data_IF_693749108361
#
_entry.id   IF_693749108361
#
_cell.length_a   1.000
_cell.length_b   1.000
_cell.length_c   1.000
_cell.angle_alpha   90.00
_cell.angle_beta   90.00
_cell.angle_gamma   90.00
#
_symmetry.space_group_name_H-M   'P 1'
#
loop_
_entity.id
_entity.type
_entity.pdbx_description
1 polymer ?
#
# COMPACT_ATOMS: atom_id res chain seq x y z
N UNK A 1 -8.00 -0.40 37.27
CA UNK A 1 -6.92 -1.02 36.60
C UNK A 1 -7.29 -1.17 35.45
N UNK A 2 -6.57 -0.67 34.08
CA UNK A 2 -6.45 -0.94 33.11
C UNK A 2 -6.38 -2.88 32.94
N UNK A 3 -6.90 -3.54 32.30
CA UNK A 3 -6.98 -5.17 31.67
C UNK A 3 -5.80 -5.18 31.08
N UNK A 4 -4.21 -6.11 31.64
CA UNK A 4 -3.38 -6.07 30.66
C UNK A 4 -3.57 -6.22 28.69
N UNK A 5 -4.86 -6.83 28.26
CA UNK A 5 -5.78 -6.42 27.03
C UNK A 5 -5.90 -4.94 26.28
N UNK A 6 -6.15 -3.89 27.65
CA UNK A 6 -6.52 -2.59 27.25
C UNK A 6 -5.24 -2.14 27.04
N UNK A 7 -3.70 -2.56 28.08
CA UNK A 7 -2.48 -1.72 27.94
C UNK A 7 -2.12 -1.83 26.65
N UNK A 8 -1.87 -3.36 26.05
CA UNK A 8 -1.55 -3.60 25.32
C UNK A 8 -2.52 -2.72 23.82
N UNK A 9 -3.50 -2.84 23.58
CA UNK A 9 -4.19 -2.34 22.69
C UNK A 9 -3.85 -0.56 22.80
N UNK A 10 -3.91 -0.11 23.78
CA UNK A 10 -3.38 1.69 23.84
C UNK A 10 -1.56 1.70 23.40
N UNK A 11 -0.95 0.97 23.76
CA UNK A 11 0.50 0.99 23.05
C UNK A 11 0.53 0.82 21.79
N UNK A 12 -0.47 -0.10 21.19
CA UNK A 12 -0.25 -0.11 19.82
C UNK A 12 -0.94 1.25 19.19
N UNK A 13 -2.15 1.68 19.56
CA UNK A 13 -2.41 2.88 19.09
C UNK A 13 -1.43 4.07 19.21
N UNK A 14 -0.90 4.08 20.40
CA UNK A 14 0.19 5.28 20.63
C UNK A 14 1.19 5.04 19.33
N UNK A 15 1.95 3.48 19.80
CA UNK A 15 2.70 3.38 18.20
C UNK A 15 2.65 3.83 17.62
N UNK A 16 1.15 3.42 16.45
CA UNK A 16 0.66 4.19 15.15
C UNK A 16 0.70 5.45 15.03
N UNK A 17 -0.04 6.27 16.44
CA UNK A 17 0.03 7.70 16.15
C UNK A 17 1.40 8.79 16.17
N UNK A 18 2.07 8.00 16.88
CA UNK A 18 3.58 8.96 17.07
C UNK A 18 4.26 7.93 15.85
N UNK A 19 4.82 6.74 15.26
CA UNK A 19 4.85 7.14 13.30
C UNK A 19 4.48 7.77 12.89
N UNK A 20 3.01 7.77 12.78
CA UNK A 20 1.64 8.38 11.83
C UNK A 20 2.46 9.91 12.17
N UNK A 21 2.78 10.97 12.99
CA UNK A 21 3.55 11.58 13.43
C UNK A 21 4.98 12.23 12.91
N UNK A 22 5.74 11.12 12.73
CA UNK A 22 6.88 11.38 12.71
C UNK A 22 7.21 11.30 11.22
N UNK A 23 6.54 10.66 10.58
CA UNK A 23 6.05 10.68 8.95
C UNK A 23 5.75 11.86 8.18
N UNK A 24 4.71 12.47 9.07
CA UNK A 24 4.24 13.47 8.80
C UNK A 24 5.43 14.77 9.15
N UNK A 25 5.79 14.65 10.32
CA UNK A 25 6.94 16.16 10.45
C UNK A 25 8.13 15.96 10.29
N UNK A 26 8.83 14.81 10.42
CA UNK A 26 10.09 14.53 10.13
C UNK A 26 10.48 13.69 8.77
N UNK A 27 9.43 14.03 7.67
CA UNK A 27 9.88 12.52 6.60
C UNK A 27 10.39 11.04 7.06
N UNK A 28 10.22 10.29 7.99
CA UNK A 28 10.42 9.08 8.69
C UNK A 28 11.78 8.67 9.19
N UNK A 29 12.43 9.75 9.26
CA UNK A 29 13.73 10.04 10.48
C UNK A 29 13.18 9.46 11.82
N UNK A 30 13.88 8.08 12.03
CA UNK A 30 13.88 7.65 13.45
C UNK A 30 14.08 8.06 14.78
N UNK A 31 15.18 9.68 14.30
CA UNK A 31 15.33 10.29 15.83
C UNK A 31 14.28 11.63 15.65
N UNK A 32 14.19 11.78 16.99
CA UNK A 32 13.28 13.01 17.67
C UNK A 32 14.48 13.13 18.54
N UNK A 33 14.35 14.56 18.84
CA UNK A 33 15.07 15.69 19.52
C UNK A 33 14.10 16.44 20.41
N UNK A 34 13.23 15.96 21.59
CA UNK A 34 12.39 16.65 22.24
C UNK A 34 13.26 16.96 23.62
N UNK A 35 12.49 18.60 23.89
CA UNK A 35 12.90 19.16 25.20
C UNK A 35 11.67 20.26 25.45
N UNK A 36 11.15 19.87 26.49
CA UNK A 36 10.67 19.98 27.02
C UNK A 36 10.11 21.90 27.72
N UNK A 37 11.34 22.50 27.16
CA UNK A 37 11.30 23.38 27.50
C UNK A 37 11.23 24.69 26.13
N UNK A 38 11.23 23.82 25.11
CA UNK A 38 10.99 24.02 23.38
C UNK A 38 10.37 23.64 22.73
N UNK A 39 10.11 22.54 23.06
CA UNK A 39 8.59 21.77 22.27
C UNK A 39 7.31 21.82 22.63
N UNK A 40 6.89 23.21 23.39
CA UNK A 40 5.96 23.43 24.41
C UNK A 40 5.37 23.83 22.74
N UNK A 41 3.44 22.79 23.16
CA UNK A 41 2.88 23.04 22.00
C UNK A 41 3.10 22.21 20.70
N UNK A 42 4.00 21.47 20.56
CA UNK A 42 4.11 20.73 19.87
C UNK A 42 4.00 19.50 19.34
N UNK A 43 3.77 18.75 18.14
CA UNK A 43 3.05 17.42 18.17
C UNK A 43 3.92 16.18 19.00
N UNK A 44 5.28 17.02 19.67
CA UNK A 44 5.94 16.15 20.01
C UNK A 44 5.60 15.90 21.68
N UNK A 45 5.27 17.16 22.26
CA UNK A 45 4.82 17.27 23.41
C UNK A 45 3.72 16.28 23.33
N UNK A 46 2.73 15.80 22.88
CA UNK A 46 1.71 15.03 23.06
C UNK A 46 2.76 13.43 23.22
N UNK A 47 3.48 13.16 22.80
CA UNK A 47 4.40 11.81 22.58
C UNK A 47 5.41 11.83 24.12
N UNK A 48 6.07 13.10 24.07
CA UNK A 48 7.40 12.72 24.67
C UNK A 48 7.15 13.80 26.13
N UNK A 49 6.18 14.13 26.51
CA UNK A 49 6.27 14.45 28.25
C UNK A 49 5.96 13.53 29.10
N UNK A 50 6.62 13.96 29.86
CA UNK A 50 6.88 13.11 31.46
C UNK A 50 5.28 12.93 32.25
N UNK A 51 4.14 12.66 31.40
CA UNK A 51 3.07 12.42 31.68
C UNK A 51 2.69 11.14 32.46
N UNK A 52 2.26 10.90 33.21
CA UNK A 52 2.31 9.15 34.02
C UNK A 52 1.69 8.39 32.97
N UNK A 53 0.98 9.13 32.01
CA UNK A 53 0.42 7.77 31.01
C UNK A 53 0.80 7.57 29.78
N UNK A 54 1.59 8.66 29.38
CA UNK A 54 2.75 8.70 28.14
C UNK A 54 3.80 8.29 28.51
N UNK A 55 4.69 8.30 30.00
CA UNK A 55 5.25 7.49 30.05
C UNK A 55 5.39 6.22 30.19
N UNK A 56 4.61 5.33 30.90
CA UNK A 56 4.29 4.13 30.32
C UNK A 56 4.18 3.58 29.35
N UNK A 57 3.66 4.45 28.27
CA UNK A 57 3.12 3.76 27.10
C UNK A 57 4.54 3.93 26.11
N UNK A 58 5.29 4.86 26.49
CA UNK A 58 6.69 5.02 25.88
C UNK A 58 7.56 3.90 25.85
N UNK A 59 7.25 3.12 27.35
CA UNK A 59 8.60 1.93 27.68
C UNK A 59 8.26 0.77 26.94
N UNK A 60 7.29 0.62 26.33
CA UNK A 60 6.88 -0.01 25.87
C UNK A 60 7.01 -0.24 24.14
N UNK A 61 7.49 1.36 23.92
CA UNK A 61 7.79 1.12 22.47
C UNK A 61 9.35 1.30 22.52
N UNK A 62 9.93 0.35 21.11
CA UNK A 62 11.52 -0.17 21.02
C UNK A 62 12.46 1.64 20.61
N UNK A 63 12.52 2.59 22.19
CA UNK A 63 13.03 3.94 21.64
C UNK A 63 14.10 3.68 22.66
N UNK A 64 15.38 4.18 22.54
CA UNK A 64 16.18 4.55 23.02
C UNK A 64 16.87 6.00 23.44
N UNK A 65 16.79 6.32 24.60
CA UNK A 65 16.83 7.68 25.02
C UNK A 65 18.52 8.33 24.94
N UNK A 66 18.53 9.17 24.79
CA UNK A 66 19.91 9.81 24.92
C UNK A 66 20.06 11.25 25.49
N UNK A 67 19.75 11.83 26.70
CA UNK A 67 19.64 12.85 26.83
C UNK A 67 17.87 13.78 26.40
N UNK A 68 17.96 14.58 25.53
CA UNK A 68 16.89 15.29 24.65
C UNK A 68 16.42 14.01 23.19
N UNK A 69 17.38 13.43 23.26
CA UNK A 69 17.39 12.08 21.55
C UNK A 69 16.71 11.21 22.35
N UNK A 70 15.49 10.62 21.42
CA UNK A 70 14.76 9.78 21.30
C UNK A 70 15.06 8.95 19.92
N UNK A 71 15.55 7.78 19.72
CA UNK A 71 15.61 7.51 18.52
C UNK A 71 15.34 5.60 18.52
N UNK A 72 14.15 5.54 17.57
CA UNK A 72 14.11 3.90 17.42
C UNK A 72 15.27 3.01 17.53
N UNK A 73 15.43 2.20 18.34
CA UNK A 73 16.39 0.73 17.88
C UNK A 73 17.04 0.75 16.57
N UNK A 74 16.37 0.83 16.06
CA UNK A 74 16.03 0.07 14.03
C UNK A 74 15.41 1.00 13.41
N UNK A 75 15.50 1.59 12.19
CA UNK A 75 14.45 2.18 11.22
C UNK A 75 13.55 1.25 11.21
N UNK A 76 14.03 -0.34 11.17
CA UNK A 76 12.62 -1.18 10.27
C UNK A 76 11.44 -1.07 11.28
N UNK A 77 11.70 -0.85 12.95
CA UNK A 77 10.86 -1.13 13.79
C UNK A 77 9.86 0.26 13.58
N UNK A 78 10.45 1.54 13.15
CA UNK A 78 9.35 2.57 12.92
C UNK A 78 8.74 2.45 11.65
N UNK A 79 9.32 2.04 10.87
CA UNK A 79 8.75 1.65 9.30
C UNK A 79 7.58 0.32 9.46
N UNK A 80 8.12 -0.75 10.40
CA UNK A 80 7.23 -1.89 11.13
C UNK A 80 5.52 -1.12 11.31
N UNK A 81 5.67 -0.36 12.57
CA UNK A 81 4.98 0.90 12.64
C UNK A 81 3.73 1.29 12.05
N UNK A 82 4.53 1.90 10.54
CA UNK A 82 4.08 2.47 10.05
C UNK A 82 3.22 1.75 9.04
N UNK A 83 3.28 0.43 8.57
CA UNK A 83 2.98 -0.95 8.69
C UNK A 83 1.55 -1.10 9.16
N UNK A 84 1.86 -0.90 10.32
CA UNK A 84 0.58 -1.59 10.91
C UNK A 84 -0.39 -0.14 11.19
N UNK A 85 0.24 0.61 11.11
CA UNK A 85 -1.15 2.33 11.23
C UNK A 85 -1.33 2.25 9.57
N UNK A 86 -1.27 1.82 8.21
CA UNK A 86 -1.56 1.35 7.21
C UNK A 86 -2.72 0.63 7.66
N UNK A 87 -2.39 -0.46 8.15
CA UNK A 87 -3.08 -1.60 8.27
C UNK A 87 -2.94 -2.17 9.62
N UNK A 88 -4.08 -2.11 10.47
CA UNK A 88 -4.56 -2.15 11.74
C UNK A 88 -4.99 -3.74 11.71
N UNK A 89 -4.96 -5.08 12.80
CA UNK A 89 -5.48 -5.65 12.44
C UNK A 89 -6.98 -5.44 12.56
N UNK A 90 -7.80 -5.63 11.79
CA UNK A 90 -9.13 -5.91 12.09
C UNK A 90 -9.73 -6.63 13.23
N UNK A 91 -10.15 -6.23 14.22
CA UNK A 91 -10.64 -7.51 15.39
C UNK A 91 -11.72 -8.27 14.44
N UNK A 92 -10.97 -9.25 13.61
CA UNK A 92 -12.26 -10.00 13.42
C UNK A 92 -11.37 -11.83 12.63
N UNK A 93 -10.51 -12.15 14.22
CA UNK A 93 -10.28 -13.50 14.40
C UNK A 93 -9.61 -13.70 15.61
N UNK A 94 -10.21 -12.96 16.71
CA UNK A 94 -9.88 -13.73 18.14
C UNK A 94 -11.49 -14.18 18.58
N UNK A 95 -12.16 -15.28 18.12
CA UNK A 95 -13.07 -16.29 18.46
C UNK A 95 -13.14 -17.25 17.94
N UNK A 96 -11.63 -17.89 17.80
CA UNK A 96 -11.83 -19.24 17.26
C UNK A 96 -10.84 -20.27 17.96
N UNK A 97 -10.21 -20.06 19.23
CA UNK A 97 -9.94 -20.88 20.31
C UNK A 97 -11.06 -21.30 20.83
N UNK A 98 -11.11 -22.62 20.54
CA UNK A 98 -11.70 -23.76 21.47
C UNK A 98 -11.35 -24.20 22.70
N UNK A 99 -12.01 -23.52 23.94
CA UNK A 99 -11.42 -24.38 25.18
C UNK A 99 -12.24 -25.90 25.02
N UNK A 100 -11.54 -26.39 25.78
CA UNK A 100 -11.80 -28.16 25.37
C UNK A 100 -11.60 -27.94 26.72
N UNK A 101 -13.19 -27.68 27.71
CA UNK A 101 -13.27 -28.54 28.67
C UNK A 101 -14.50 -27.94 29.35
N UNK A 102 -15.45 -28.28 28.95
CA UNK A 102 -16.98 -28.50 29.82
C UNK A 102 -17.90 -29.65 29.23
N UNK A 103 -18.13 -30.50 28.86
CA UNK A 103 -19.19 -31.18 28.57
C UNK A 103 -19.74 -31.46 29.73
N UNK A 104 -21.38 -31.20 30.20
CA UNK A 104 -22.12 -31.43 30.21
C UNK A 104 -23.81 -30.81 29.90
N UNK A 105 -24.66 -31.64 29.07
CA UNK A 105 -25.92 -32.10 29.49
C UNK A 105 -26.98 -31.34 29.25
N UNK A 106 -27.79 -31.58 27.85
CA UNK A 106 -28.97 -31.42 28.04
C UNK A 106 -29.74 -30.63 26.86
N UNK A 107 -30.65 -31.63 26.19
CA UNK A 107 -31.88 -31.51 25.86
C UNK A 107 -32.69 -30.46 25.74
N UNK A 108 -33.27 -29.68 24.83
CA UNK A 108 -34.24 -30.33 23.75
C UNK A 108 -34.90 -29.36 23.14
N UNK A 109 -35.22 -29.81 21.92
CA UNK A 109 -36.45 -29.06 21.09
C UNK A 109 -36.25 -28.40 19.84
N UNK A 110 -36.11 -29.21 18.65
CA UNK A 110 -36.87 -28.71 17.28
C UNK A 110 -37.80 -27.71 17.28
N UNK A 111 -36.96 -27.09 16.00
CA UNK A 111 -38.13 -26.73 14.98
C UNK A 111 -37.25 -26.18 13.70
N UNK A 112 -37.23 -26.59 12.58
CA UNK A 112 -36.66 -26.44 11.22
C UNK A 112 -37.78 -25.53 10.67
N UNK A 113 -38.05 -24.54 10.58
CA UNK A 113 -38.59 -24.41 8.96
C UNK A 113 -37.67 -22.97 8.49
N UNK A 114 -37.56 -23.74 6.89
CA UNK A 114 -37.19 -23.15 5.52
C UNK A 114 -38.05 -22.12 5.42
N UNK A 115 -37.57 -20.83 6.06
CA UNK A 115 -38.83 -19.55 4.97
C UNK A 115 -36.88 -18.69 4.52
N UNK A 116 -36.48 -18.96 3.37
CA UNK A 116 -35.38 -18.13 2.03
C UNK A 116 -36.89 -16.72 2.19
N UNK A 117 -36.25 -15.38 2.64
CA UNK A 117 -36.16 -14.72 1.74
C UNK A 117 -34.13 -13.84 1.50
N UNK A 118 -34.36 -13.35 0.61
CA UNK A 118 -33.23 -11.97 -0.37
C UNK A 118 -32.15 -12.40 0.38
N UNK A 119 -30.98 -11.51 -0.34
CA UNK A 119 -29.59 -10.95 -0.08
C UNK A 119 -30.27 -9.64 0.67
N UNK A 120 -29.44 -9.36 1.76
CA UNK A 120 -29.04 -8.44 2.52
C UNK A 120 -27.89 -7.76 2.31
N UNK A 121 -27.59 -7.29 1.72
CA UNK A 121 -26.43 -6.56 1.32
C UNK A 121 -26.44 -5.19 3.09
N UNK A 122 -25.47 -6.18 4.23
CA UNK A 122 -24.98 -5.36 4.98
C UNK A 122 -24.15 -4.84 4.36
N UNK A 123 -24.39 -3.76 4.11
CA UNK A 123 -23.55 -2.45 3.83
C UNK A 123 -22.43 -2.08 5.43
N UNK A 124 -21.58 -2.88 5.40
CA UNK A 124 -20.75 -2.42 6.61
C UNK A 124 -20.03 -1.39 6.50
N UNK A 125 -20.71 -0.26 6.71
CA UNK A 125 -20.18 1.09 6.85
C UNK A 125 -19.14 1.55 7.84
N UNK A 126 -17.77 0.95 7.79
CA UNK A 126 -16.45 0.64 8.29
C UNK A 126 -15.46 0.97 7.62
N UNK A 127 -15.90 0.68 6.35
CA UNK A 127 -14.79 0.12 5.54
C UNK A 127 -14.64 2.08 4.76
N UNK A 128 -14.81 3.24 5.19
CA UNK A 128 -14.82 4.17 5.00
C UNK A 128 -13.33 4.97 5.33
N UNK A 129 -12.87 4.64 6.43
CA UNK A 129 -11.95 5.50 6.86
C UNK A 129 -9.78 4.48 6.97
N UNK A 130 -9.88 3.23 5.73
CA UNK A 130 -8.72 3.33 5.73
C UNK A 130 -8.60 3.67 4.51
N UNK A 131 -9.22 4.27 3.39
CA UNK A 131 -9.49 4.83 2.13
C UNK A 131 -8.73 6.73 2.28
N UNK A 132 -8.92 7.22 2.95
CA UNK A 132 -9.15 8.79 3.32
C UNK A 132 -7.92 8.68 4.69
N UNK A 133 -6.94 7.59 4.97
CA UNK A 133 -5.84 7.61 5.34
C UNK A 133 -4.75 8.85 4.40
N UNK A 134 -4.24 9.77 5.37
CA UNK A 134 -2.96 10.85 4.93
C UNK A 134 -2.15 10.18 4.63
N UNK A 135 -1.89 8.26 4.95
CA UNK A 135 -0.59 7.73 3.85
C UNK A 135 -0.72 7.24 3.06
N UNK A 136 -1.98 6.86 2.27
CA UNK A 136 -1.97 6.53 0.74
C UNK A 136 -1.78 7.55 0.03
N UNK A 137 -1.64 9.29 0.80
CA UNK A 137 -1.19 10.34 -0.74
C UNK A 137 -0.08 10.46 -0.67
N UNK A 138 0.89 9.52 -0.27
CA UNK A 138 1.97 10.30 0.18
C UNK A 138 2.61 8.51 -0.55
N UNK A 139 3.97 8.87 -1.49
CA UNK A 139 3.68 7.87 -2.27
C UNK A 139 5.14 7.05 -1.34
N UNK A 140 4.93 5.57 -1.71
CA UNK A 140 5.54 5.09 -0.75
C UNK A 140 6.81 4.01 -1.49
N UNK A 141 6.38 3.80 -3.00
CA UNK A 141 7.58 3.50 -3.93
C UNK A 141 9.04 3.43 -3.49
N UNK A 142 9.59 4.80 -2.83
CA UNK A 142 10.85 4.89 -2.32
C UNK A 142 10.33 4.08 -1.13
N UNK A 143 10.03 3.57 -0.55
CA UNK A 143 9.97 3.05 1.17
C UNK A 143 9.71 1.42 1.15
N UNK A 144 11.22 1.07 0.82
CA UNK A 144 11.54 -0.22 0.51
C UNK A 144 11.10 -1.23 1.88
N UNK A 145 11.30 -0.73 3.20
CA UNK A 145 11.21 -1.68 3.66
C UNK A 145 9.27 -1.49 4.42
N UNK A 146 9.18 -0.23 4.09
CA UNK A 146 7.11 -0.27 4.29
C UNK A 146 6.17 -1.62 3.42
N UNK A 147 6.95 -0.89 1.98
CA UNK A 147 6.42 -1.65 0.87
C UNK A 147 6.81 -3.45 0.94
N UNK A 148 8.21 -3.90 1.96
CA UNK A 148 7.99 -5.65 2.30
C UNK A 148 7.19 -5.78 2.83
N UNK A 149 7.17 -5.31 4.62
CA UNK A 149 6.21 -5.61 5.13
C UNK A 149 4.56 -5.67 4.76
N UNK A 150 4.25 -4.29 3.53
CA UNK A 150 3.00 -4.26 3.42
C UNK A 150 2.66 -5.40 2.25
N UNK A 151 3.85 -5.92 1.31
CA UNK A 151 3.73 -7.20 0.35
C UNK A 151 3.43 -8.83 1.40
N UNK A 152 4.39 -8.68 2.59
CA UNK A 152 4.16 -9.49 3.29
C UNK A 152 2.65 -9.88 3.70
N UNK A 153 2.02 -8.69 4.04
CA UNK A 153 0.84 -8.31 4.52
C UNK A 153 -0.33 -9.21 3.14
N UNK A 154 -0.27 -8.39 2.46
CA UNK A 154 -0.85 -8.62 1.00
C UNK A 154 -0.42 -10.50 0.80
N UNK A 155 0.12 -10.88 0.95
CA UNK A 155 0.44 -12.36 0.60
C UNK A 155 -0.04 -13.48 1.66
N UNK A 156 -0.26 -12.84 3.15
CA UNK A 156 -1.37 -13.43 4.11
C UNK A 156 -3.18 -13.14 4.06
N UNK A 157 -3.04 -12.08 4.22
CA UNK A 157 -4.42 -11.67 4.01
C UNK A 157 -5.21 -11.43 2.75
N UNK A 158 -6.29 -11.89 2.29
CA UNK A 158 -7.31 -11.88 1.04
C UNK A 158 -7.63 -10.59 1.29
N UNK A 159 -8.32 -10.04 1.99
CA UNK A 159 -9.18 -9.28 2.29
C UNK A 159 -8.24 -7.73 2.23
N UNK A 160 -7.08 -7.52 2.80
CA UNK A 160 -5.91 -6.21 2.14
C UNK A 160 -5.71 -6.53 0.69
N UNK A 161 -6.16 -7.64 -0.02
CA UNK A 161 -5.63 -7.44 -1.29
C UNK A 161 -6.55 -7.08 -2.38
N UNK A 162 -8.34 -7.56 -1.82
CA UNK A 162 -9.55 -6.72 -2.39
C UNK A 162 -9.46 -5.15 -1.81
N UNK A 163 -8.80 -4.31 -0.97
CA UNK A 163 -9.32 -3.66 -0.87
C UNK A 163 -7.60 -2.73 -1.36
N UNK A 164 -7.02 -3.36 -2.05
CA UNK A 164 -5.83 -2.68 -3.24
C UNK A 164 -6.38 -3.09 -3.97
N UNK A 165 -7.26 -3.70 -4.78
CA UNK A 165 -7.81 -4.18 -6.03
C UNK A 165 -8.77 -2.78 -5.71
N UNK A 166 -9.68 -2.28 -4.96
CA UNK A 166 -10.73 -1.45 -5.45
C UNK A 166 -10.13 -0.03 -5.30
N UNK A 167 -8.58 0.29 -4.69
CA UNK A 167 -7.89 1.42 -5.17
C UNK A 167 -7.55 1.82 -5.95
N UNK A 168 -7.11 0.66 -6.92
CA UNK A 168 -6.70 0.84 -8.18
C UNK A 168 -8.13 1.21 -9.22
N UNK A 169 -9.04 0.40 -8.80
CA UNK A 169 -10.27 0.72 -9.94
C UNK A 169 -10.90 2.27 -9.28
N UNK A 170 -10.91 3.11 -8.59
CA UNK A 170 -10.95 4.00 -8.00
C UNK A 170 -10.23 5.01 -8.51
N UNK A 171 -9.02 4.70 -8.81
CA UNK A 171 -8.12 5.85 -10.00
C UNK A 171 -8.76 6.08 -10.94
N UNK A 172 -9.78 5.34 -11.70
CA UNK A 172 -10.09 5.21 -12.73
C UNK A 172 -10.77 6.60 -12.88
N UNK A 173 -11.61 6.47 -12.10
CA UNK A 173 -12.74 7.84 -12.11
C UNK A 173 -12.21 8.80 -11.25
N UNK A 174 -11.20 8.96 -10.15
CA UNK A 174 -10.29 10.08 -9.30
C UNK A 174 -9.33 10.09 -9.48
N UNK A 175 -8.73 11.38 -9.57
CA UNK A 175 -7.27 11.74 -9.71
C UNK A 175 -6.88 12.01 -8.61
N UNK A 176 -7.50 12.06 -7.29
CA UNK A 176 -6.76 12.16 -6.02
C UNK A 176 -6.48 10.96 -5.97
N UNK A 177 -6.63 9.66 -6.00
CA UNK A 177 -6.55 8.13 -5.74
C UNK A 177 -5.52 8.00 -6.57
N UNK A 178 -4.22 8.28 -7.50
CA UNK A 178 -3.65 8.04 -8.34
C UNK A 178 -1.77 8.08 -7.45
N UNK A 179 -2.01 8.29 -6.45
CA UNK A 179 -1.08 8.21 -5.68
C UNK A 179 -1.03 6.42 -4.81
N UNK A 180 -2.39 6.36 -4.06
CA UNK A 180 -3.24 5.55 -3.50
C UNK A 180 -2.92 4.15 -4.57
N UNK A 181 -3.56 4.01 -5.52
CA UNK A 181 -3.08 3.20 -6.47
C UNK A 181 -1.80 3.01 -7.14
N UNK A 182 -1.23 3.74 -7.12
CA UNK A 182 0.32 3.70 -7.49
C UNK A 182 1.28 2.99 -6.75
N UNK A 183 0.84 3.04 -5.24
CA UNK A 183 1.05 2.32 -4.57
C UNK A 183 0.48 0.99 -3.85
N UNK A 184 -1.05 0.62 -4.46
CA UNK A 184 -1.48 -0.29 -4.22
C UNK A 184 -0.96 -1.65 -5.51
N UNK A 185 -0.82 -1.09 -6.88
CA UNK A 185 -0.45 -1.55 -7.84
C UNK A 185 0.96 -2.18 -7.43
N UNK A 186 1.90 -1.58 -6.86
CA UNK A 186 3.09 -1.70 -6.51
C UNK A 186 2.91 -3.13 -5.34
N UNK A 187 2.77 -2.70 -4.42
CA UNK A 187 2.25 -3.62 -3.61
C UNK A 187 2.01 -5.33 -3.84
N UNK A 188 1.35 -5.11 -4.68
CA UNK A 188 0.37 -6.07 -5.23
C UNK A 188 1.05 -7.33 -6.44
N UNK A 189 2.06 -6.06 -7.13
CA UNK A 189 3.34 -6.93 -8.18
C UNK A 189 4.22 -7.43 -7.33
N UNK A 190 4.77 -7.02 -5.95
CA UNK A 190 5.80 -7.63 -5.26
C UNK A 190 4.76 -8.61 -4.85
N UNK A 191 3.92 -8.82 -3.97
CA UNK A 191 2.76 -9.86 -3.70
C UNK A 191 3.24 -10.85 -4.47
N UNK A 192 3.32 -10.95 -5.65
CA UNK A 192 3.33 -11.78 -6.73
C UNK A 192 1.79 -11.76 -7.39
N UNK A 193 0.76 -10.99 -7.45
CA UNK A 193 -0.04 -11.17 -7.71
C UNK A 193 0.03 -10.82 -9.55
N UNK A 194 -0.72 -11.30 -10.47
CA UNK A 194 -0.59 -11.65 -12.09
C UNK A 194 -1.77 -10.72 -12.60
N UNK A 195 -1.63 -9.81 -13.07
CA UNK A 195 -2.69 -9.10 -13.96
C UNK A 195 -3.14 -9.85 -15.47
N UNK A 196 -2.80 -10.65 -15.67
CA UNK A 196 -2.87 -11.48 -16.76
C UNK A 196 -4.70 -11.30 -17.55
N UNK A 197 -4.90 -10.95 -18.31
CA UNK A 197 -5.92 -10.02 -18.98
C UNK A 197 -7.11 -9.06 -18.15
N UNK A 198 -6.26 -8.81 -17.00
CA UNK A 198 -7.07 -7.74 -15.93
C UNK A 198 -7.18 -6.16 -17.15
N UNK A 199 -8.46 -6.38 -16.73
CA UNK A 199 -8.93 -4.10 -17.30
C UNK A 199 -8.70 -3.63 -16.70
N UNK A 200 -7.40 -3.07 -17.08
CA UNK A 200 -6.82 -1.83 -16.32
C UNK A 200 -7.00 -0.30 -17.59
N UNK A 201 -7.78 -0.33 -18.10
CA UNK A 201 -8.29 0.58 -18.75
C UNK A 201 -8.43 1.68 -18.19
N UNK A 202 -7.69 2.58 -18.31
CA UNK A 202 -7.77 4.31 -17.82
C UNK A 202 -6.87 4.79 -16.53
N UNK A 203 -6.56 3.09 -16.24
CA UNK A 203 -5.95 3.57 -14.11
C UNK A 203 -5.11 4.67 -14.30
N UNK A 204 -4.65 5.44 -13.09
CA UNK A 204 -3.68 6.26 -13.17
C UNK A 204 -3.03 5.67 -12.10
N UNK A 205 -1.67 5.52 -12.30
CA UNK A 205 -0.73 4.90 -11.30
C UNK A 205 0.90 5.75 -12.00
N UNK A 206 0.51 7.16 -11.90
CA UNK A 206 2.11 7.70 -12.51
C UNK A 206 3.34 7.32 -11.03
N UNK A 207 3.99 6.79 -11.54
CA UNK A 207 5.32 6.61 -10.99
C UNK A 207 4.96 5.46 -10.09
N UNK A 208 4.31 4.48 -10.13
CA UNK A 208 4.24 2.56 -9.98
C UNK A 208 5.51 1.91 -10.02
N UNK A 209 5.60 0.96 -9.54
CA UNK A 209 7.04 0.01 -9.38
C UNK A 209 6.12 -0.94 -9.99
N UNK A 210 6.14 -1.21 -11.46
CA UNK A 210 5.91 -2.86 -11.80
C UNK A 210 7.03 -3.43 -12.34
N UNK A 211 8.06 -3.24 -11.64
CA UNK A 211 9.41 -4.27 -12.30
C UNK A 211 8.90 -5.70 -11.49
N UNK A 212 8.92 -6.67 -12.58
CA UNK A 212 8.73 -8.02 -12.62
C UNK A 212 7.30 -8.62 -12.93
N UNK A 213 6.00 -7.64 -12.94
CA UNK A 213 5.08 -7.94 -12.88
C UNK A 213 4.86 -9.08 -14.10
N UNK A 214 3.65 -9.05 -14.01
CA UNK A 214 3.48 -10.41 -15.14
C UNK A 214 1.58 -9.70 -15.70
N UNK A 215 1.27 -9.05 -16.78
CA UNK A 215 0.40 -8.60 -17.08
C UNK A 215 0.06 -8.56 -18.67
N UNK A 216 0.55 -10.22 -19.32
CA UNK A 216 0.29 -11.06 -20.07
C UNK A 216 -1.51 -10.86 -20.53
N UNK A 217 -1.52 -9.91 -21.83
CA UNK A 217 -2.94 -9.95 -22.54
C UNK A 217 -3.92 -8.46 -21.41
N UNK A 218 -2.94 -7.73 -20.46
CA UNK A 218 -3.97 -6.77 -20.22
C UNK A 218 -4.02 -5.84 -20.36
N UNK A 219 -5.41 -4.86 -20.44
CA UNK A 219 -5.92 -3.69 -21.10
C UNK A 219 -5.32 -2.51 -20.28
N UNK A 220 -4.39 -2.02 -20.73
CA UNK A 220 -4.35 -0.75 -20.08
C UNK A 220 -4.75 0.67 -21.30
N UNK A 221 -5.29 0.32 -22.24
CA UNK A 221 -5.51 1.44 -23.10
C UNK A 221 -6.15 2.55 -22.04
N UNK A 222 -5.44 3.69 -22.58
CA UNK A 222 -5.64 5.18 -21.66
C UNK A 222 -5.05 5.22 -20.57
N UNK A 223 -4.17 4.48 -19.85
CA UNK A 223 -3.85 4.00 -18.48
C UNK A 223 -2.55 5.68 -19.37
N UNK A 224 -2.56 6.10 -16.98
CA UNK A 224 -1.60 7.08 -16.82
C UNK A 224 -0.61 6.15 -16.13
N UNK A 225 0.80 6.14 -17.40
CA UNK A 225 2.15 5.02 -16.82
C UNK A 225 3.50 6.17 -16.58
N UNK A 226 2.91 7.60 -16.55
CA UNK A 226 3.96 8.34 -16.89
C UNK A 226 4.85 8.01 -15.33
N UNK A 227 6.69 8.08 -15.84
CA UNK A 227 7.52 7.16 -14.93
C UNK A 227 7.28 5.76 -14.21
N UNK A 228 6.29 5.53 -14.79
CA UNK A 228 6.75 4.01 -14.15
C UNK A 228 7.78 3.54 -14.20
N UNK A 229 7.80 2.42 -13.53
CA UNK A 229 9.15 1.58 -13.87
C UNK A 229 8.32 0.17 -14.26
N UNK A 230 8.69 -0.32 -15.45
CA UNK A 230 8.31 -1.54 -16.06
C UNK A 230 9.61 -1.99 -16.31
N UNK A 231 10.69 -2.32 -16.08
CA UNK A 231 11.51 -3.26 -16.04
C UNK A 231 11.61 -4.52 -15.55
N UNK A 232 11.48 -5.16 -16.53
CA UNK A 232 11.97 -6.53 -16.67
C UNK A 232 9.98 -7.65 -16.43
N UNK A 233 8.85 -6.58 -16.85
CA UNK A 233 7.89 -6.93 -16.36
C UNK A 233 7.14 -7.66 -18.01
N UNK A 234 6.38 -8.89 -17.60
CA UNK A 234 5.77 -9.55 -19.14
C UNK A 234 4.94 -8.81 -18.85
N UNK A 235 4.59 -8.43 -20.14
CA UNK A 235 3.27 -7.53 -20.81
C UNK A 235 3.48 -8.04 -22.39
N UNK A 236 3.04 -9.47 -22.52
CA UNK A 236 3.14 -10.08 -23.78
C UNK A 236 1.44 -10.14 -23.98
N UNK A 237 1.24 -9.47 -25.55
CA UNK A 237 -0.24 -8.80 -26.26
C UNK A 237 -0.81 -7.81 -25.39
N UNK A 238 -0.60 -7.66 -24.72
CA UNK A 238 -1.02 -6.11 -23.26
C UNK A 238 -1.08 -5.22 -24.18
N UNK A 239 -2.56 -4.41 -24.36
CA UNK A 239 -2.92 -3.30 -24.93
C UNK A 239 -2.63 -2.05 -24.45
N UNK A 240 -1.67 -1.26 -25.01
CA UNK A 240 -1.50 0.43 -24.71
C UNK A 240 -1.87 1.19 -25.42
N UNK A 241 -2.70 1.02 -25.93
CA UNK A 241 -3.68 2.00 -27.10
C UNK A 241 -3.52 3.33 -26.53
N UNK A 242 -3.14 4.15 -26.08
CA UNK A 242 -3.30 5.92 -25.67
C UNK A 242 -2.76 5.90 -24.36
N UNK A 243 -1.84 5.01 -23.80
CA UNK A 243 -1.25 5.06 -22.70
C UNK A 243 -0.33 6.59 -22.45
N UNK A 244 -0.02 6.74 -21.11
CA UNK A 244 0.86 8.15 -21.23
C UNK A 244 1.75 7.46 -20.25
N UNK A 245 3.02 7.15 -21.34
CA UNK A 245 4.17 6.31 -21.24
C UNK A 245 5.42 7.60 -21.04
N UNK A 246 5.29 8.88 -20.53
CA UNK A 246 6.22 9.58 -20.36
C UNK A 246 7.17 9.15 -19.39
N UNK A 247 8.73 9.52 -19.68
CA UNK A 247 9.59 9.24 -18.85
C UNK A 247 9.49 7.45 -17.91
N UNK A 248 8.53 6.96 -18.60
CA UNK A 248 8.75 5.83 -17.89
C UNK A 248 10.03 4.93 -18.29
N UNK A 249 9.97 3.77 -16.96
CA UNK A 249 11.71 3.04 -17.12
C UNK A 249 11.57 1.69 -17.53
N UNK A 250 12.15 1.25 -18.95
CA UNK A 250 11.85 0.30 -19.39
C UNK A 250 13.13 -1.00 -18.63
N UNK A 251 14.07 -0.45 -18.01
CA UNK A 251 14.95 -0.86 -17.78
C UNK A 251 16.28 -0.95 -18.75
N UNK A 252 16.88 -1.81 -19.21
CA UNK A 252 17.29 -1.86 -20.64
C UNK A 252 16.98 -1.49 -21.62
N UNK A 253 16.97 -0.64 -22.64
CA UNK A 253 16.70 0.12 -23.66
C UNK A 253 17.85 -0.66 -24.88
N UNK A 254 17.23 -1.74 -25.73
CA UNK A 254 17.25 -1.42 -27.03
C UNK A 254 18.87 -0.60 -27.50
N UNK A 255 19.56 -0.99 -27.72
CA UNK A 255 21.01 0.07 -28.42
C UNK A 255 20.31 0.74 -29.69
N UNK A 256 19.34 1.31 -30.15
CA UNK A 256 18.43 2.04 -31.33
C UNK A 256 18.64 3.48 -30.67
N UNK A 257 19.73 3.81 -30.58
CA UNK A 257 19.82 5.39 -31.00
C UNK A 257 19.60 6.02 -32.43
N UNK A 258 17.87 6.80 -32.32
CA UNK A 258 17.87 7.64 -33.67
C UNK A 258 18.66 9.16 -33.05
N UNK A 259 18.83 9.56 -34.19
CA UNK A 259 19.38 11.04 -34.15
C UNK A 259 18.50 11.89 -34.18
N UNK A 260 17.24 11.75 -33.97
CA UNK A 260 15.67 12.81 -33.91
C UNK A 260 15.04 11.78 -32.79
N UNK A 261 13.88 12.39 -32.15
CA UNK A 261 12.73 11.92 -31.76
C UNK A 261 12.08 10.76 -32.51
N UNK A 262 11.38 9.75 -32.31
CA UNK A 262 10.41 9.29 -33.17
C UNK A 262 8.99 9.72 -32.90
N UNK A 263 8.51 9.93 -34.25
CA UNK A 263 7.45 10.31 -34.32
C UNK A 263 6.22 9.65 -35.23
N UNK A 264 6.25 8.29 -35.59
CA UNK A 264 5.97 6.95 -35.63
C UNK A 264 6.29 6.00 -35.59
N UNK A 265 5.91 5.02 -35.35
CA UNK A 265 6.74 3.45 -35.35
C UNK A 265 5.78 2.16 -35.65
N UNK A 266 6.27 1.41 -36.56
CA UNK A 266 5.19 0.21 -36.75
C UNK A 266 6.37 -0.81 -36.87
N UNK A 267 5.71 -1.99 -36.98
CA UNK A 267 6.00 -3.55 -37.29
C UNK A 267 5.62 -3.91 -38.46
N UNK A 268 6.51 -4.75 -39.09
CA UNK A 268 6.03 -5.89 -39.87
C UNK A 268 4.87 -6.86 -39.37
N UNK A 269 3.96 -7.50 -40.03
CA UNK A 269 3.20 -8.36 -39.73
C UNK A 269 3.49 -9.28 -39.12
N UNK A 270 5.01 -9.63 -39.33
CA UNK A 270 5.64 -11.31 -38.91
C UNK A 270 6.57 -10.63 -37.75
N UNK A 271 6.70 -9.00 -37.36
CA UNK A 271 7.24 -8.44 -36.23
C UNK A 271 8.66 -8.67 -36.22
N UNK A 272 9.57 -9.14 -37.45
CA UNK A 272 10.45 -9.26 -37.52
C UNK A 272 11.35 -7.49 -37.67
N UNK A 273 10.94 -6.64 -38.40
CA UNK A 273 11.04 -5.76 -39.41
C UNK A 273 10.41 -4.58 -38.15
N UNK A 274 11.13 -3.51 -37.66
CA UNK A 274 11.04 -2.28 -37.13
C UNK A 274 10.93 -1.18 -37.95
N UNK A 275 9.90 -0.33 -38.45
CA UNK A 275 10.20 0.58 -39.11
C UNK A 275 9.94 2.01 -38.16
N UNK A 276 10.39 2.96 -38.05
CA UNK A 276 10.49 4.67 -37.12
C UNK A 276 10.73 5.10 -38.15
N UNK A 277 9.60 6.29 -38.27
CA UNK A 277 9.19 7.56 -38.86
C UNK A 277 10.02 8.94 -37.93
N UNK A 278 11.13 9.51 -37.88
CA UNK A 278 11.77 10.46 -37.16
C UNK A 278 11.64 11.86 -37.34
N UNK A 279 11.19 12.56 -35.99
CA UNK A 279 11.02 14.24 -36.57
C UNK A 279 11.80 15.20 -38.14
N UNK A 280 12.89 14.34 -37.91
CA UNK A 280 13.74 14.97 -39.05
C UNK A 280 13.74 14.57 -40.58
N UNK A 281 12.54 14.12 -40.78
CA UNK A 281 12.07 13.56 -42.04
C UNK A 281 12.70 12.20 -42.59
N UNK A 282 13.36 11.74 -41.87
CA UNK A 282 14.19 10.49 -42.37
C UNK A 282 13.07 8.98 -41.61
N UNK A 283 13.53 8.05 -42.30
CA UNK A 283 12.83 6.48 -41.83
C UNK A 283 14.17 5.64 -41.00
N UNK A 284 13.86 5.40 -40.03
CA UNK A 284 14.71 3.94 -39.64
C UNK A 284 14.49 2.95 -39.27
#
# INVERSE_FOLDING_TARGET
QITDLGFQEQGITYLKELVTAIYEHQDGNPVVHYSARVDRRTWKEEFFNDRDGSHLLREVIPLSRNGDQYRFIHKSLLDYGLSLAVFGPSKSNEETEANPLLSRRGSTSSALSFENPSTENTDTADDKSLLDSPLWKRNLVGEQSVLQFLTERAQQESAFKDQLHSMIERSKTDKAARIAAANAITILVRAGVQFNGADLRNIKIPGADLSFGVFDSARLEGADLRKANLRNVWMRQANLRGAQMNGVQFGELPFLKEDSGVRCSTYSPDGKVYAAGLFNGSIS
#
